data_IF_862718835834
#
_entry.id   IF_862718835834
#
_cell.length_a   1.000
_cell.length_b   1.000
_cell.length_c   1.000
_cell.angle_alpha   90.00
_cell.angle_beta   90.00
_cell.angle_gamma   90.00
#
_symmetry.space_group_name_H-M   'P 1'
#
loop_
_entity.id
_entity.type
_entity.pdbx_description
1 polymer ?
#
# COMPACT_ATOMS: atom_id res chain seq x y z
N UNK A 1 -6.74 14.20 -44.50
CA UNK A 1 -7.05 12.85 -43.07
C UNK A 1 -5.93 13.27 -42.33
N UNK A 2 -5.25 13.42 -41.19
CA UNK A 2 -4.22 12.71 -40.86
C UNK A 2 -4.46 11.18 -40.59
N UNK A 3 -3.70 10.18 -40.88
CA UNK A 3 -3.94 8.88 -40.75
C UNK A 3 -3.38 8.36 -39.08
N UNK A 4 -3.73 7.67 -38.41
CA UNK A 4 -3.32 6.99 -37.30
C UNK A 4 -1.85 6.56 -37.29
N UNK A 5 -1.08 6.32 -36.25
CA UNK A 5 0.11 5.72 -36.39
C UNK A 5 -0.17 4.00 -36.59
N UNK A 6 0.81 3.57 -37.44
CA UNK A 6 0.22 2.31 -36.47
C UNK A 6 0.60 1.23 -35.47
N UNK A 7 1.41 1.74 -34.68
CA UNK A 7 1.04 1.33 -33.30
C UNK A 7 -0.14 1.89 -32.80
N UNK A 8 -0.71 2.90 -33.05
CA UNK A 8 -2.14 3.45 -32.60
C UNK A 8 -3.26 2.27 -33.19
N UNK A 9 -2.99 1.91 -34.19
CA UNK A 9 -3.83 1.35 -34.84
C UNK A 9 -4.00 -0.65 -34.40
N UNK A 10 -2.67 -0.73 -34.07
CA UNK A 10 -2.61 -1.76 -33.75
C UNK A 10 -3.05 -1.79 -32.42
N UNK A 11 -2.85 -1.30 -31.39
CA UNK A 11 -3.26 -1.08 -30.19
C UNK A 11 -5.14 -1.04 -29.84
N UNK A 12 -5.29 -0.22 -30.71
CA UNK A 12 -7.02 0.08 -30.90
C UNK A 12 -7.63 -1.83 -30.97
N UNK A 13 -7.12 -2.31 -32.33
CA UNK A 13 -7.19 -3.39 -32.44
C UNK A 13 -7.41 -4.48 -31.10
N UNK A 14 -6.33 -4.20 -31.04
CA UNK A 14 -6.09 -5.53 -29.34
C UNK A 14 -6.39 -4.88 -27.90
N UNK A 15 -7.16 -3.86 -28.07
CA UNK A 15 -8.11 -2.76 -26.92
C UNK A 15 -9.11 -3.85 -25.72
N UNK A 16 -9.42 -4.93 -26.93
CA UNK A 16 -10.66 -5.99 -25.98
C UNK A 16 -9.49 -7.07 -25.03
N UNK A 17 -8.38 -7.82 -25.67
CA UNK A 17 -7.49 -8.42 -24.97
C UNK A 17 -6.53 -7.50 -23.98
N UNK A 18 -6.40 -6.46 -24.30
CA UNK A 18 -5.89 -5.57 -23.09
C UNK A 18 -7.00 -5.15 -22.01
N UNK A 19 -8.08 -5.07 -21.78
CA UNK A 19 -9.26 -4.85 -20.99
C UNK A 19 -9.47 -6.60 -20.08
N UNK A 20 -9.53 -7.42 -20.78
CA UNK A 20 -9.28 -8.67 -20.35
C UNK A 20 -8.21 -8.71 -19.15
N UNK A 21 -6.91 -8.44 -19.92
CA UNK A 21 -5.91 -8.49 -18.85
C UNK A 21 -5.48 -7.81 -17.73
N UNK A 22 -5.95 -6.66 -18.07
CA UNK A 22 -5.90 -5.70 -16.84
C UNK A 22 -7.44 -6.33 -15.94
N UNK A 23 -8.42 -6.85 -16.24
CA UNK A 23 -9.61 -7.10 -15.53
C UNK A 23 -9.21 -8.49 -14.70
N UNK A 24 -8.30 -9.31 -15.37
CA UNK A 24 -8.31 -10.92 -14.83
C UNK A 24 -7.16 -10.28 -14.02
N UNK A 25 -6.35 -9.66 -13.98
CA UNK A 25 -4.79 -9.68 -13.27
C UNK A 25 -5.44 -8.85 -11.86
N UNK A 26 -6.07 -7.73 -12.16
CA UNK A 26 -6.85 -6.68 -10.83
C UNK A 26 -7.83 -8.19 -10.13
N UNK A 27 -8.51 -8.86 -10.47
CA UNK A 27 -9.08 -9.35 -9.86
C UNK A 27 -7.87 -10.48 -8.99
N UNK A 28 -7.43 -10.98 -9.83
CA UNK A 28 -6.18 -12.38 -9.06
C UNK A 28 -5.92 -11.39 -7.89
N UNK A 29 -4.96 -10.49 -8.03
CA UNK A 29 -4.21 -9.32 -6.94
C UNK A 29 -5.01 -8.70 -5.97
N UNK A 30 -6.52 -8.39 -6.26
CA UNK A 30 -7.42 -7.78 -5.33
C UNK A 30 -7.50 -9.25 -4.22
N UNK A 31 -8.28 -10.52 -4.64
CA UNK A 31 -8.12 -11.70 -4.16
C UNK A 31 -7.24 -11.95 -3.20
N UNK A 32 -5.49 -11.43 -3.45
CA UNK A 32 -4.60 -11.92 -2.46
C UNK A 32 -4.73 -10.60 -1.19
N UNK A 33 -4.86 -9.40 -2.24
CA UNK A 33 -4.64 -8.10 -0.59
C UNK A 33 -6.32 -7.83 -0.05
N UNK A 34 -7.38 -8.90 -0.55
CA UNK A 34 -8.41 -9.12 -0.22
C UNK A 34 -8.02 -9.74 1.29
N UNK A 35 -7.35 -10.88 0.81
CA UNK A 35 -6.89 -11.95 2.25
C UNK A 35 -6.39 -11.36 3.27
N UNK A 36 -5.37 -10.80 2.96
CA UNK A 36 -4.12 -10.23 3.81
C UNK A 36 -4.85 -8.77 4.32
N UNK A 37 -5.55 -8.34 4.36
CA UNK A 37 -6.59 -7.02 4.89
C UNK A 37 -7.09 -7.56 5.68
N UNK A 38 -7.98 -8.81 5.76
CA UNK A 38 -8.88 -9.65 7.00
C UNK A 38 -7.80 -9.90 7.82
N UNK A 39 -6.79 -10.57 7.35
CA UNK A 39 -5.44 -10.68 8.85
C UNK A 39 -4.84 -9.53 9.26
N UNK A 40 -4.56 -8.46 8.80
CA UNK A 40 -4.30 -7.20 9.07
C UNK A 40 -5.24 -6.33 9.90
N UNK A 41 -6.66 -6.59 9.96
CA UNK A 41 -7.96 -6.05 10.56
C UNK A 41 -7.83 -7.43 11.68
N UNK A 42 -8.19 -8.48 11.83
CA UNK A 42 -7.86 -9.54 12.60
C UNK A 42 -7.32 -9.54 13.73
N UNK A 43 -5.63 -9.01 13.10
CA UNK A 43 -4.66 -8.82 14.14
C UNK A 43 -4.57 -7.21 14.76
N UNK A 44 -4.67 -6.43 14.43
CA UNK A 44 -5.20 -4.97 14.86
C UNK A 44 -6.66 -5.20 16.04
N UNK A 45 -7.59 -5.58 15.47
CA UNK A 45 -8.41 -5.49 16.50
C UNK A 45 -8.37 -6.39 17.61
N UNK A 46 -7.53 -7.52 17.57
CA UNK A 46 -7.14 -8.28 18.58
C UNK A 46 -6.54 -7.58 19.82
N UNK A 47 -5.16 -6.89 19.24
CA UNK A 47 -4.72 -5.27 19.59
C UNK A 47 -5.95 -4.73 20.46
N UNK A 48 -6.70 -4.00 20.03
CA UNK A 48 -7.75 -3.45 20.76
C UNK A 48 -8.16 -3.71 21.91
N UNK A 49 -8.62 -5.10 21.59
CA UNK A 49 -9.54 -5.79 22.72
C UNK A 49 -8.77 -6.18 23.49
N UNK A 50 -7.64 -6.51 23.25
CA UNK A 50 -6.58 -6.68 24.67
C UNK A 50 -5.98 -5.71 25.48
N UNK A 51 -6.25 -4.27 24.93
CA UNK A 51 -5.59 -3.27 25.10
C UNK A 51 -6.63 -2.18 24.88
N UNK A 52 -7.80 -1.84 25.98
CA UNK A 52 -8.31 -1.23 25.54
C UNK A 52 -8.45 0.18 26.29
N UNK A 53 -7.50 0.19 27.39
CA UNK A 53 -7.45 1.68 28.15
C UNK A 53 -6.34 2.45 27.30
N UNK A 54 -5.71 1.68 26.36
CA UNK A 54 -5.00 3.10 25.02
C UNK A 54 -6.08 3.78 24.01
N UNK A 55 -7.41 2.91 24.51
CA UNK A 55 -8.22 4.09 23.61
C UNK A 55 -7.63 4.35 22.26
N UNK A 56 -7.17 3.23 21.19
CA UNK A 56 -7.31 3.20 19.51
C UNK A 56 -8.13 2.62 19.01
N UNK A 57 -9.15 3.31 18.05
CA UNK A 57 -9.83 2.15 17.04
C UNK A 57 -9.79 2.54 15.65
N UNK A 58 -10.26 1.75 15.34
CA UNK A 58 -10.18 1.31 13.93
C UNK A 58 -10.68 2.45 12.75
N UNK A 59 -10.39 3.23 11.77
CA UNK A 59 -11.22 4.10 11.39
C UNK A 59 -11.61 3.16 9.58
N UNK A 60 -12.87 2.87 10.77
CA UNK A 60 -13.83 2.91 9.47
C UNK A 60 -14.38 2.65 7.87
N UNK A 61 -14.45 4.83 8.13
CA UNK A 61 -14.64 5.42 7.04
C UNK A 61 -13.45 5.83 5.96
N UNK A 62 -12.21 5.59 6.34
CA UNK A 62 -11.43 6.21 5.79
C UNK A 62 -10.20 4.59 5.84
N UNK A 63 -10.58 3.53 6.34
CA UNK A 63 -9.87 2.36 5.77
C UNK A 63 -10.46 1.88 4.44
N UNK A 64 -9.90 0.96 3.75
CA UNK A 64 -10.30 0.37 2.18
C UNK A 64 -9.76 -0.70 2.28
N UNK A 65 -10.39 -1.67 2.13
CA UNK A 65 -10.18 -3.28 1.79
C UNK A 65 -9.57 -3.31 0.31
N UNK A 66 -9.97 -2.57 -0.57
CA UNK A 66 -9.66 -2.66 -1.93
C UNK A 66 -9.92 -1.44 -2.71
N UNK A 67 -8.56 -0.86 -3.04
CA UNK A 67 -9.02 0.25 -3.71
C UNK A 67 -8.33 0.17 -5.59
N UNK A 68 -8.46 1.00 -6.24
CA UNK A 68 -8.45 0.03 -7.47
C UNK A 68 -8.44 1.57 -8.52
N UNK A 69 -7.41 2.12 -9.09
CA UNK A 69 -7.51 3.03 -9.80
C UNK A 69 -6.32 2.91 -10.82
N UNK A 70 -6.77 3.23 -11.90
CA UNK A 70 -6.51 2.68 -13.67
C UNK A 70 -6.73 4.22 -14.51
N UNK A 71 -5.38 4.13 -15.00
CA UNK A 71 -5.15 5.61 -16.09
C UNK A 71 -5.41 6.82 -15.63
N UNK A 72 -5.38 8.14 -16.53
CA UNK A 72 -4.38 8.82 -16.07
C UNK A 72 -5.38 10.15 -14.83
N UNK A 73 -4.24 10.33 -13.95
CA UNK A 73 -4.49 11.43 -13.21
C UNK A 73 -5.19 12.67 -13.89
N UNK A 74 -6.03 13.68 -14.02
CA UNK A 74 -6.09 14.32 -15.18
C UNK A 74 -5.72 15.62 -13.98
N UNK A 75 -4.62 15.98 -13.96
CA UNK A 75 -4.27 17.29 -12.84
C UNK A 75 -4.50 18.90 -13.98
N UNK A 76 -5.81 18.81 -13.69
CA UNK A 76 -5.95 20.39 -14.32
C UNK A 76 -5.52 21.37 -14.00
N UNK A 77 -4.65 22.10 -14.24
CA UNK A 77 -4.05 23.24 -13.31
C UNK A 77 -4.50 24.21 -15.24
N UNK A 78 -5.53 24.59 -14.97
CA UNK A 78 -6.24 26.18 -15.62
C UNK A 78 -6.46 25.74 -17.34
N UNK A 79 -7.19 26.83 -17.67
CA UNK A 79 -8.14 26.61 -19.18
C UNK A 79 -7.75 26.06 -20.23
N UNK A 80 -5.96 25.90 -20.14
CA UNK A 80 -5.08 26.64 -21.53
C UNK A 80 -4.04 25.30 -21.92
N UNK A 81 -4.18 24.02 -20.88
CA UNK A 81 -2.30 23.16 -21.19
C UNK A 81 -3.31 21.83 -21.52
N UNK A 82 -3.01 21.33 -22.23
CA UNK A 82 -3.25 19.54 -22.15
C UNK A 82 -2.95 18.94 -20.98
N UNK A 83 -3.63 17.80 -20.10
CA UNK A 83 -3.31 17.00 -19.07
C UNK A 83 -2.21 16.31 -19.16
N UNK A 84 -1.08 16.74 -18.65
CA UNK A 84 -0.20 15.71 -18.72
C UNK A 84 -0.52 14.31 -18.12
N UNK A 85 -0.74 12.98 -19.17
CA UNK A 85 -1.52 12.38 -18.81
C UNK A 85 -0.20 11.14 -18.20
N UNK A 86 -0.71 10.85 -17.33
CA UNK A 86 0.35 9.84 -16.49
C UNK A 86 0.20 8.14 -16.38
N UNK A 87 0.69 7.21 -17.02
CA UNK A 87 0.11 6.01 -16.79
C UNK A 87 0.39 5.52 -15.35
N UNK A 88 -0.88 5.22 -14.60
CA UNK A 88 -0.94 5.07 -13.19
C UNK A 88 -1.79 3.80 -13.10
N UNK A 89 -1.49 2.61 -12.34
CA UNK A 89 -2.25 1.64 -11.68
C UNK A 89 -1.71 1.72 -10.90
N UNK A 90 -2.91 1.79 -9.65
CA UNK A 90 -3.03 1.64 -8.05
C UNK A 90 -3.82 0.56 -7.39
N UNK A 91 -3.61 -0.68 -6.97
CA UNK A 91 -4.52 -1.79 -6.61
C UNK A 91 -3.91 -1.69 -5.21
N UNK A 92 -4.40 -1.21 -4.35
CA UNK A 92 -4.03 -1.44 -2.57
C UNK A 92 -5.13 -1.51 -1.80
N UNK A 93 -5.03 -1.76 -0.59
CA UNK A 93 -5.46 -2.11 0.86
C UNK A 93 -4.63 -1.24 2.11
N UNK A 94 -5.62 -0.40 2.70
CA UNK A 94 -5.08 0.38 3.72
C UNK A 94 -6.18 0.23 4.91
N UNK A 95 -5.36 -0.23 5.68
CA UNK A 95 -6.17 -0.32 7.24
C UNK A 95 -5.63 0.69 8.22
N UNK A 96 -6.68 1.43 8.93
CA UNK A 96 -5.92 3.03 9.54
C UNK A 96 -6.77 2.61 10.82
N UNK A 97 -5.55 3.14 11.94
CA UNK A 97 -6.21 2.89 13.49
C UNK A 97 -5.04 3.68 14.07
N UNK A 98 -6.34 4.49 14.83
CA UNK A 98 -5.48 6.04 15.55
C UNK A 98 -5.77 5.96 16.97
N UNK A 99 -5.45 6.80 17.74
CA UNK A 99 -5.88 6.97 19.58
C UNK A 99 -6.43 8.10 19.63
N UNK A 100 -7.36 8.39 20.38
CA UNK A 100 -8.00 9.85 20.84
C UNK A 100 -7.40 10.12 22.17
N UNK A 101 -6.90 11.47 22.30
CA UNK A 101 -7.17 12.07 23.44
C UNK A 101 -7.67 13.28 23.66
N UNK A 102 -8.31 13.81 24.71
CA UNK A 102 -9.43 14.84 24.35
C UNK A 102 -9.73 15.52 23.35
N UNK A 103 -9.90 14.71 22.28
CA UNK A 103 -10.72 15.04 21.20
C UNK A 103 -9.97 15.48 20.03
N UNK A 104 -8.10 14.70 20.22
CA UNK A 104 -7.35 15.55 19.63
C UNK A 104 -6.58 13.61 19.13
N UNK A 105 -6.48 13.57 17.53
CA UNK A 105 -5.70 12.29 17.33
C UNK A 105 -4.12 12.66 17.79
N UNK A 106 -3.98 11.57 18.20
CA UNK A 106 -2.61 11.70 18.73
C UNK A 106 -1.65 10.61 18.06
N UNK A 107 -2.10 9.84 17.62
CA UNK A 107 -1.55 8.76 16.93
C UNK A 107 -2.41 8.31 16.19
N UNK A 108 -1.72 8.19 15.18
CA UNK A 108 -2.47 7.18 13.60
C UNK A 108 -1.55 6.64 12.61
N UNK A 109 -2.12 5.65 12.32
CA UNK A 109 -1.07 4.21 11.54
C UNK A 109 -1.89 3.99 10.33
N UNK A 110 -1.44 4.01 9.56
CA UNK A 110 -1.74 3.56 7.96
C UNK A 110 -1.01 2.32 7.58
N UNK A 111 -1.84 0.89 7.65
CA UNK A 111 -1.26 0.01 7.32
C UNK A 111 -1.42 -0.52 5.84
N UNK A 112 -0.82 0.31 4.86
CA UNK A 112 -0.79 -0.44 3.32
C UNK A 112 0.00 -1.87 2.56
N UNK A 113 -0.84 -2.14 1.75
CA UNK A 113 0.20 -2.85 1.06
C UNK A 113 -1.21 -2.64 -0.33
N UNK A 114 -0.06 -2.92 -1.57
CA UNK A 114 -0.59 -2.69 -2.87
C UNK A 114 0.35 -3.29 -4.00
N UNK A 115 -0.31 -2.73 -5.08
CA UNK A 115 0.90 -2.83 -6.03
C UNK A 115 0.65 -1.38 -6.33
N UNK A 116 1.87 -0.64 -7.12
CA UNK A 116 1.94 0.53 -7.56
C UNK A 116 3.10 0.32 -8.77
N UNK A 117 2.03 0.74 -9.72
CA UNK A 117 2.74 1.10 -11.63
C UNK A 117 2.66 2.72 -11.91
N UNK A 118 3.74 3.88 -11.71
CA UNK A 118 3.32 4.97 -12.27
C UNK A 118 4.79 5.18 -13.10
N UNK A 119 4.41 5.85 -14.38
CA UNK A 119 5.19 6.20 -15.64
C UNK A 119 5.79 4.73 -15.63
N UNK A 120 7.56 5.41 -15.58
CA UNK A 120 8.54 4.33 -15.91
C UNK A 120 9.59 4.60 -14.62
N UNK A 121 9.05 5.14 -13.41
CA UNK A 121 9.84 5.03 -12.11
C UNK A 121 9.30 4.27 -10.75
N UNK A 122 7.85 3.39 -11.01
CA UNK A 122 7.73 2.47 -10.20
C UNK A 122 6.92 1.32 -10.83
N UNK A 123 6.97 0.16 -10.40
CA UNK A 123 6.49 -1.55 -10.89
C UNK A 123 6.75 -2.03 -9.60
N UNK A 124 6.04 -1.99 -8.52
CA UNK A 124 6.60 -3.01 -7.28
C UNK A 124 4.92 -3.00 -6.66
N UNK A 125 4.88 -4.03 -5.82
CA UNK A 125 4.58 -4.97 -4.58
C UNK A 125 4.89 -4.20 -3.93
N UNK A 126 4.25 -3.59 -2.83
CA UNK A 126 4.75 -2.77 -1.83
C UNK A 126 3.93 -3.30 -0.22
N UNK A 127 4.38 -3.19 1.07
CA UNK A 127 3.87 -3.40 2.32
C UNK A 127 4.57 -2.56 3.07
N UNK A 128 3.24 -1.04 3.70
CA UNK A 128 4.27 -0.08 4.25
C UNK A 128 3.18 -0.05 5.52
N UNK A 129 3.92 0.63 6.43
CA UNK A 129 3.61 1.01 7.55
C UNK A 129 3.84 2.44 7.89
N UNK A 130 2.79 3.52 7.58
CA UNK A 130 3.03 4.94 7.68
C UNK A 130 2.55 5.67 9.21
N UNK A 131 3.25 6.45 9.45
CA UNK A 131 2.30 7.09 11.04
C UNK A 131 2.03 8.74 10.48
N UNK A 132 1.08 8.81 10.87
CA UNK A 132 0.14 10.35 10.64
C UNK A 132 0.73 11.20 10.85
N UNK A 133 0.48 12.37 10.22
CA UNK A 133 0.77 13.85 10.31
C UNK A 133 0.69 14.52 11.79
N UNK A 134 -0.37 14.60 12.65
CA UNK A 134 -0.22 15.32 13.39
C UNK A 134 0.19 14.87 14.90
N UNK A 135 0.79 15.68 14.95
CA UNK A 135 2.57 15.26 16.48
C UNK A 135 2.52 14.00 16.81
N UNK A 136 2.73 13.29 15.64
CA UNK A 136 3.28 11.83 16.12
C UNK A 136 4.16 11.13 16.86
N UNK A 137 3.50 10.74 18.35
CA UNK A 137 4.85 9.99 18.99
C UNK A 137 5.70 9.03 18.53
N UNK A 138 6.84 9.44 17.74
CA UNK A 138 7.14 8.53 16.80
C UNK A 138 8.72 7.99 17.32
N UNK A 139 8.52 7.34 18.61
CA UNK A 139 9.48 6.86 19.61
C UNK A 139 9.46 5.34 19.74
N UNK A 140 8.01 4.92 19.24
CA UNK A 140 8.02 3.56 19.09
C UNK A 140 8.17 3.23 17.05
N UNK A 141 8.10 3.98 16.63
CA UNK A 141 8.16 3.94 14.95
C UNK A 141 9.69 4.17 14.88
N UNK A 142 10.69 4.74 15.95
CA UNK A 142 11.95 4.77 15.63
C UNK A 142 12.15 3.75 15.90
N UNK A 143 11.65 3.17 17.58
CA UNK A 143 12.48 1.60 17.90
C UNK A 143 12.06 0.54 16.88
N UNK A 144 11.58 0.53 15.88
CA UNK A 144 11.12 -0.53 14.96
C UNK A 144 12.16 -0.22 13.93
N UNK A 145 12.44 1.39 13.56
CA UNK A 145 13.26 1.72 12.27
C UNK A 145 14.94 1.10 12.98
N UNK A 146 15.04 1.17 13.77
CA UNK A 146 16.73 0.47 14.66
C UNK A 146 16.42 -0.94 14.54
N UNK A 147 15.45 -1.60 15.20
CA UNK A 147 15.81 -3.05 15.11
C UNK A 147 15.37 -4.01 14.14
N UNK A 148 15.48 -3.38 12.93
CA UNK A 148 15.16 -3.75 11.61
C UNK A 148 16.24 -4.62 11.56
N UNK A 149 16.12 -6.09 11.53
CA UNK A 149 17.21 -6.92 11.51
C UNK A 149 18.08 -7.57 9.82
N UNK A 150 19.21 -7.50 10.09
CA UNK A 150 20.12 -7.22 8.77
C UNK A 150 19.16 -8.69 7.54
N UNK A 151 18.84 -9.35 8.30
CA UNK A 151 18.62 -10.61 7.43
C UNK A 151 17.12 -9.97 6.43
N UNK A 152 16.64 -9.41 7.38
CA UNK A 152 15.07 -8.59 6.69
C UNK A 152 15.64 -7.63 4.82
N UNK A 153 16.22 -6.89 5.97
CA UNK A 153 17.82 -6.20 4.97
C UNK A 153 18.00 -6.84 3.39
N UNK A 154 18.40 -7.83 4.14
CA UNK A 154 19.42 -8.71 2.36
C UNK A 154 18.37 -9.15 2.08
N UNK A 155 17.27 -9.71 2.35
CA UNK A 155 15.85 -10.21 1.89
C UNK A 155 15.06 -9.42 0.77
N UNK A 156 14.84 -8.14 1.66
CA UNK A 156 13.91 -7.37 0.75
C UNK A 156 14.38 -5.81 0.61
N UNK A 157 13.94 -5.27 -0.46
CA UNK A 157 14.05 -3.78 -0.81
C UNK A 157 13.50 -3.10 0.50
N UNK A 158 13.73 -2.58 1.33
CA UNK A 158 13.44 -1.56 2.05
C UNK A 158 13.84 -0.11 2.12
N UNK A 159 12.45 0.61 2.24
CA UNK A 159 12.97 2.01 2.01
C UNK A 159 12.10 2.29 3.45
N UNK A 160 12.98 3.70 4.10
CA UNK A 160 12.69 3.78 5.39
C UNK A 160 13.15 5.44 5.42
N UNK A 161 11.60 6.14 5.82
CA UNK A 161 12.01 7.82 6.30
C UNK A 161 11.15 7.92 7.38
N UNK A 162 11.18 9.22 7.56
CA UNK A 162 10.82 9.42 9.03
C UNK A 162 9.37 9.27 9.67
N UNK A 163 8.64 8.79 9.10
CA UNK A 163 7.45 8.12 9.10
C UNK A 163 6.82 7.31 8.57
N UNK A 164 7.74 6.40 7.84
CA UNK A 164 7.21 5.18 6.94
C UNK A 164 8.73 4.33 7.17
N UNK A 165 8.43 3.21 6.97
CA UNK A 165 8.80 2.08 6.52
C UNK A 165 7.88 0.74 5.64
N UNK A 166 8.87 0.70 4.36
CA UNK A 166 8.17 -0.32 3.16
C UNK A 166 9.31 -1.33 2.91
N UNK A 167 8.50 -2.65 2.55
CA UNK A 167 9.48 -3.45 1.94
C UNK A 167 8.82 -3.58 0.29
N UNK A 168 8.88 -3.78 -0.67
CA UNK A 168 9.44 -3.66 -2.00
C UNK A 168 9.35 -5.30 -2.46
N UNK A 169 9.12 -5.32 -3.52
CA UNK A 169 9.18 -6.09 -4.61
C UNK A 169 8.78 -5.91 -5.86
N UNK A 170 9.73 -5.84 -6.52
CA UNK A 170 9.50 -5.51 -8.38
C UNK A 170 9.22 -6.63 -8.90
N UNK A 171 8.01 -6.86 -9.46
CA UNK A 171 7.55 -7.89 -10.06
C UNK A 171 8.31 -7.72 -11.17
N UNK A 172 8.63 -9.58 -11.74
CA UNK A 172 9.49 -10.14 -12.80
C UNK A 172 8.17 -11.52 -13.28
N UNK A 173 8.83 -12.32 -14.23
CA UNK A 173 8.01 -13.37 -14.79
C UNK A 173 8.55 -14.46 -13.61
N UNK A 174 9.24 -14.51 -12.33
CA UNK A 174 9.25 -15.31 -11.61
C UNK A 174 8.30 -15.10 -10.47
N UNK A 175 7.74 -13.95 -10.28
CA UNK A 175 6.87 -13.69 -9.23
C UNK A 175 5.81 -14.72 -9.33
N UNK A 176 6.23 -15.33 -7.60
CA UNK A 176 4.94 -16.48 -7.29
C UNK A 176 4.03 -15.44 -5.85
N UNK A 177 3.21 -16.10 -5.94
CA UNK A 177 2.00 -16.02 -4.76
C UNK A 177 3.05 -16.27 -3.54
N UNK A 178 3.24 -16.94 -3.54
CA UNK A 178 4.60 -17.72 -1.85
C UNK A 178 5.00 -16.34 -2.19
N UNK A 179 5.96 -16.04 -3.06
CA UNK A 179 6.82 -14.53 -2.75
C UNK A 179 6.09 -13.36 -1.79
N UNK A 180 4.76 -13.08 -2.44
CA UNK A 180 4.29 -11.68 -2.07
C UNK A 180 3.79 -12.41 -0.29
N UNK A 181 3.42 -13.88 -0.39
CA UNK A 181 3.00 -14.28 0.78
C UNK A 181 4.08 -13.98 1.98
N UNK A 182 5.52 -14.36 1.93
CA UNK A 182 6.76 -14.70 2.25
C UNK A 182 6.87 -13.01 2.78
N UNK A 183 6.83 -11.84 1.43
CA UNK A 183 7.04 -10.33 2.31
C UNK A 183 5.75 -9.98 3.02
N UNK A 184 4.76 -10.47 2.99
CA UNK A 184 3.62 -9.98 3.92
C UNK A 184 3.89 -10.89 5.45
N UNK A 185 4.41 -11.67 5.18
CA UNK A 185 4.33 -12.36 6.42
C UNK A 185 5.80 -11.48 7.67
N UNK A 186 7.00 -11.65 6.92
CA UNK A 186 8.04 -10.63 7.35
C UNK A 186 7.23 -9.48 7.70
N UNK A 187 6.70 -8.93 6.81
CA UNK A 187 6.35 -7.25 7.20
C UNK A 187 4.99 -7.67 8.85
N UNK A 188 4.54 -8.50 9.02
CA UNK A 188 3.38 -8.51 9.65
C UNK A 188 4.59 -8.92 11.08
N UNK A 189 5.55 -10.03 10.81
CA UNK A 189 6.73 -9.99 12.16
C UNK A 189 7.55 -9.29 12.46
N UNK A 190 8.11 -8.50 11.49
CA UNK A 190 8.91 -7.56 12.13
C UNK A 190 8.59 -6.41 12.26
N UNK A 191 7.34 -5.70 11.67
CA UNK A 191 7.07 -3.99 11.31
C UNK A 191 5.78 -3.98 12.35
N UNK A 192 4.72 -5.06 11.94
CA UNK A 192 3.29 -4.66 12.34
C UNK A 192 3.35 -5.03 13.54
N UNK A 193 3.72 -6.09 14.39
CA UNK A 193 3.73 -6.76 15.47
C UNK A 193 4.19 -6.48 16.49
N UNK A 194 5.85 -5.88 16.27
CA UNK A 194 6.64 -4.83 17.12
C UNK A 194 5.77 -4.12 17.46
N UNK A 195 5.13 -3.42 16.32
CA UNK A 195 4.59 -1.87 16.52
C UNK A 195 3.68 -1.64 17.63
N UNK A 196 2.72 -2.97 17.50
CA UNK A 196 1.46 -3.24 18.77
C UNK A 196 1.99 -4.09 19.65
N UNK A 197 2.95 -4.19 19.58
CA UNK A 197 3.24 -4.76 21.26
C UNK A 197 3.80 -3.46 21.73
N UNK A 198 4.99 -2.47 21.17
CA UNK A 198 5.17 -1.44 21.78
C UNK A 198 4.61 -0.61 22.21
N UNK A 199 3.69 -0.27 21.63
CA UNK A 199 2.51 0.46 21.93
C UNK A 199 1.62 0.00 23.16
N UNK A 200 2.09 0.40 24.02
CA UNK A 200 1.88 -0.07 26.10
C UNK A 200 1.75 1.60 26.41
#
# INVERSE_FOLDING_TARGET
>A
MNKLTQLTNECLANMPMLADAICHTTIAIGEIFGSYYNKVQDRVQQFLNDKPELKYEIDERNSEQLSITFFPYIKVKGRKQMPQLHNVVNIYSVLIFYNQFRRKTVNAFYVEFGYAMSGNKENIIYFNLTVGEMNPDISVFNKITTNIEKELIEKWDIQIEDKFIELHIVPDQNLTEETIENCFNDFMAHILNPLLTDLN
#
